data_IF_429284170602
#
_entry.id   IF_429284170602
#
_cell.length_a   1.000
_cell.length_b   1.000
_cell.length_c   1.000
_cell.angle_alpha   90.00
_cell.angle_beta   90.00
_cell.angle_gamma   90.00
#
_symmetry.space_group_name_H-M   'P 1'
#
loop_
_entity.id
_entity.type
_entity.pdbx_description
1 polymer ?
#
# COMPACT_ATOMS: atom_id res chain seq x y z
N UNK A 1 26.25 -1.25 -26.03
CA UNK A 1 25.69 -2.31 -25.50
C UNK A 1 26.52 -2.96 -23.55
N UNK A 2 26.08 -2.24 -22.66
CA UNK A 2 26.59 -2.50 -21.45
C UNK A 2 27.97 -3.29 -21.17
N UNK A 3 29.25 -2.89 -22.00
CA UNK A 3 30.13 -3.72 -21.93
C UNK A 3 30.41 -5.15 -21.81
N UNK A 4 29.24 -5.79 -22.39
CA UNK A 4 29.19 -7.28 -22.09
C UNK A 4 30.01 -7.85 -23.50
N UNK A 5 31.03 -8.87 -22.71
CA UNK A 5 31.65 -9.57 -23.69
C UNK A 5 31.13 -10.75 -24.32
N UNK A 6 31.29 -11.07 -25.61
CA UNK A 6 31.11 -12.82 -26.18
C UNK A 6 31.76 -13.73 -25.02
N UNK A 7 31.15 -14.62 -24.07
CA UNK A 7 31.31 -16.14 -23.89
C UNK A 7 32.28 -16.55 -24.84
N UNK A 8 33.35 -17.88 -24.50
CA UNK A 8 34.14 -17.67 -25.37
C UNK A 8 33.44 -19.13 -26.00
N UNK A 9 32.23 -20.07 -25.05
CA UNK A 9 31.51 -21.04 -25.43
C UNK A 9 30.26 -20.87 -26.49
N UNK A 10 29.92 -19.66 -26.63
CA UNK A 10 29.07 -19.11 -27.50
C UNK A 10 29.26 -19.11 -28.53
N UNK A 11 28.65 -19.63 -30.06
CA UNK A 11 28.83 -19.04 -31.50
C UNK A 11 28.05 -17.50 -31.66
N UNK A 12 28.24 -17.51 -32.78
CA UNK A 12 28.45 -15.78 -33.22
C UNK A 12 26.77 -15.67 -33.51
N UNK A 13 25.99 -16.77 -33.92
CA UNK A 13 24.81 -16.37 -34.12
C UNK A 13 23.81 -16.40 -32.73
N UNK A 14 23.99 -17.19 -31.87
CA UNK A 14 23.48 -17.43 -30.17
C UNK A 14 23.99 -16.17 -29.81
N UNK A 15 24.90 -15.52 -29.87
CA UNK A 15 25.41 -14.24 -29.34
C UNK A 15 24.53 -13.02 -29.86
N UNK A 16 24.42 -13.13 -31.29
CA UNK A 16 23.58 -11.79 -31.66
C UNK A 16 22.04 -11.74 -31.48
N UNK A 17 21.88 -13.32 -31.29
CA UNK A 17 20.01 -13.15 -30.87
C UNK A 17 20.10 -12.62 -29.47
N UNK A 18 21.03 -13.02 -28.22
CA UNK A 18 21.09 -12.48 -27.30
C UNK A 18 21.48 -10.92 -27.01
N UNK A 19 22.04 -10.18 -28.10
CA UNK A 19 22.13 -8.94 -28.24
C UNK A 19 20.87 -8.13 -28.81
N UNK A 20 19.83 -8.66 -29.92
CA UNK A 20 18.89 -8.57 -29.71
C UNK A 20 18.16 -8.53 -28.54
N UNK A 21 17.82 -9.71 -27.93
CA UNK A 21 16.89 -9.62 -26.87
C UNK A 21 17.27 -8.71 -25.53
N UNK A 22 18.85 -8.47 -25.29
CA UNK A 22 18.51 -7.55 -24.30
C UNK A 22 18.56 -5.89 -25.02
N UNK A 23 18.72 -5.60 -26.10
CA UNK A 23 18.39 -4.71 -27.07
C UNK A 23 16.81 -4.42 -26.71
N UNK A 24 15.94 -5.13 -27.39
CA UNK A 24 14.29 -5.35 -26.85
C UNK A 24 14.19 -5.20 -25.47
N UNK A 25 14.48 -5.57 -24.95
CA UNK A 25 13.92 -5.66 -23.18
C UNK A 25 14.69 -3.90 -23.20
N UNK A 26 15.93 -3.68 -23.03
CA UNK A 26 15.85 -2.02 -23.02
C UNK A 26 14.94 -0.78 -23.44
N UNK A 27 14.70 -1.28 -24.77
CA UNK A 27 13.63 -0.13 -25.35
C UNK A 27 12.53 -0.04 -24.57
N UNK A 28 11.70 -1.07 -23.97
CA UNK A 28 10.42 -1.42 -23.18
C UNK A 28 10.64 -0.81 -21.93
N UNK A 29 12.04 -0.54 -20.93
CA UNK A 29 12.00 -0.20 -20.12
C UNK A 29 12.22 1.73 -20.53
N UNK A 30 12.95 2.30 -21.54
CA UNK A 30 12.79 3.30 -22.03
C UNK A 30 11.11 3.77 -22.25
N UNK A 31 10.68 2.47 -23.26
CA UNK A 31 8.79 2.96 -23.10
C UNK A 31 8.23 2.92 -21.76
N UNK A 32 8.91 2.01 -20.61
CA UNK A 32 8.50 2.59 -19.44
C UNK A 32 8.57 3.91 -18.64
N UNK A 33 9.45 4.76 -19.01
CA UNK A 33 9.92 5.82 -18.93
C UNK A 33 10.90 6.21 -18.15
N UNK A 34 11.69 4.60 -17.58
CA UNK A 34 12.83 4.56 -17.14
C UNK A 34 14.19 5.45 -17.98
N UNK A 35 14.87 6.31 -16.87
CA UNK A 35 15.60 7.31 -17.71
C UNK A 35 16.95 6.48 -17.64
N UNK A 36 17.74 6.92 -18.27
CA UNK A 36 19.27 6.30 -18.49
C UNK A 36 20.00 5.80 -17.79
N UNK A 37 20.09 6.40 -16.33
CA UNK A 37 20.62 5.85 -15.16
C UNK A 37 20.36 4.89 -14.62
N UNK A 38 18.86 4.92 -14.48
CA UNK A 38 17.76 3.41 -14.10
C UNK A 38 18.67 2.35 -14.95
N UNK A 39 18.26 2.19 -16.17
CA UNK A 39 18.57 1.26 -17.89
C UNK A 39 20.13 0.55 -17.28
N UNK A 40 21.37 1.48 -16.90
CA UNK A 40 22.73 1.12 -16.68
C UNK A 40 22.92 0.13 -15.09
N UNK A 41 21.71 0.69 -14.40
CA UNK A 41 21.50 -0.54 -13.20
C UNK A 41 21.12 -1.58 -13.22
N UNK A 42 19.94 -1.49 -14.73
CA UNK A 42 19.35 -2.89 -15.42
C UNK A 42 20.84 -3.50 -16.15
N UNK A 43 21.53 -3.07 -16.80
CA UNK A 43 22.65 -3.51 -17.76
C UNK A 43 23.88 -4.25 -16.63
N UNK A 44 24.14 -3.35 -15.42
CA UNK A 44 24.90 -3.89 -14.39
C UNK A 44 24.35 -5.07 -13.29
N UNK A 45 22.81 -5.27 -13.23
CA UNK A 45 22.23 -6.71 -12.69
C UNK A 45 22.29 -7.75 -13.79
N UNK A 46 22.41 -7.20 -14.53
CA UNK A 46 22.50 -8.65 -15.60
C UNK A 46 23.71 -8.84 -15.98
N UNK A 47 24.71 -8.16 -15.99
CA UNK A 47 25.86 -8.61 -15.82
C UNK A 47 26.25 -9.19 -14.57
N UNK A 48 25.89 -9.08 -13.50
CA UNK A 48 25.65 -9.78 -12.43
C UNK A 48 25.26 -11.27 -12.60
N UNK A 49 23.97 -10.99 -12.91
CA UNK A 49 23.47 -12.88 -13.02
C UNK A 49 24.01 -13.65 -13.90
N UNK A 50 24.55 -13.02 -15.11
CA UNK A 50 25.40 -14.11 -16.33
C UNK A 50 26.80 -14.88 -15.63
N UNK A 51 27.39 -13.71 -14.72
CA UNK A 51 28.21 -14.62 -13.96
C UNK A 51 28.08 -15.88 -12.58
N UNK A 52 26.57 -15.41 -12.49
CA UNK A 52 26.39 -16.60 -11.02
C UNK A 52 25.34 -18.00 -11.97
N UNK A 53 24.85 -17.37 -13.20
CA UNK A 53 24.25 -18.71 -13.94
C UNK A 53 25.36 -20.04 -14.66
N UNK A 54 26.34 -19.31 -14.80
CA UNK A 54 27.25 -20.77 -15.57
C UNK A 54 27.30 -20.19 -17.16
N UNK A 55 28.22 -20.20 -17.70
CA UNK A 55 28.03 -20.08 -19.42
C UNK A 55 27.23 -21.32 -20.18
N UNK A 56 26.62 -22.17 -19.59
CA UNK A 56 25.52 -23.06 -19.95
C UNK A 56 24.03 -23.17 -19.95
N UNK A 57 23.64 -22.29 -18.85
CA UNK A 57 22.08 -21.59 -19.05
C UNK A 57 21.94 -21.05 -20.19
N UNK A 58 20.12 -21.45 -20.59
CA UNK A 58 19.93 -21.14 -21.67
C UNK A 58 19.67 -19.27 -21.46
N UNK A 59 20.54 -18.37 -22.71
CA UNK A 59 20.66 -17.19 -22.01
C UNK A 59 19.44 -16.50 -22.38
N UNK A 60 18.30 -16.76 -23.27
CA UNK A 60 17.00 -15.74 -23.39
C UNK A 60 16.52 -15.83 -22.46
N UNK A 61 16.66 -17.40 -21.61
CA UNK A 61 15.68 -17.24 -20.00
C UNK A 61 15.95 -16.59 -18.91
N UNK A 62 17.78 -15.78 -19.04
CA UNK A 62 18.66 -14.92 -18.14
C UNK A 62 17.70 -13.72 -18.27
N UNK A 63 17.93 -13.32 -19.95
CA UNK A 63 17.62 -12.14 -19.84
C UNK A 63 16.07 -11.97 -19.79
N UNK A 64 14.73 -12.47 -20.03
CA UNK A 64 13.32 -12.76 -19.36
C UNK A 64 13.56 -12.82 -17.89
N UNK A 65 14.42 -13.58 -17.14
CA UNK A 65 14.42 -13.31 -15.71
C UNK A 65 14.77 -12.07 -14.91
N UNK A 66 15.73 -11.94 -15.86
CA UNK A 66 16.41 -10.09 -15.10
C UNK A 66 15.30 -8.78 -15.81
N UNK A 67 14.47 -9.15 -16.89
CA UNK A 67 13.61 -8.34 -17.39
C UNK A 67 12.32 -8.67 -16.47
N UNK A 68 11.55 -9.33 -16.05
CA UNK A 68 11.21 -9.78 -15.24
C UNK A 68 11.19 -9.73 -13.68
N UNK A 69 12.43 -9.03 -13.15
CA UNK A 69 12.75 -8.98 -11.93
C UNK A 69 12.52 -7.09 -12.02
N UNK A 70 12.71 -6.29 -12.59
CA UNK A 70 12.06 -5.36 -12.91
C UNK A 70 10.59 -4.57 -12.98
N UNK A 71 9.49 -5.66 -13.08
CA UNK A 71 8.62 -5.63 -13.08
C UNK A 71 7.65 -5.81 -12.11
N UNK A 72 8.76 -6.18 -10.91
CA UNK A 72 8.38 -6.31 -9.42
C UNK A 72 8.83 -5.14 -8.34
N UNK A 73 8.06 -4.28 -7.68
CA UNK A 73 8.44 -3.68 -6.99
C UNK A 73 9.61 -4.27 -5.47
N UNK A 74 10.87 -4.12 -5.08
CA UNK A 74 11.28 -4.67 -3.96
C UNK A 74 11.95 -5.62 -4.50
N UNK A 75 12.22 -5.85 -5.95
CA UNK A 75 13.22 -6.88 -6.83
C UNK A 75 14.83 -5.82 -6.27
N UNK A 76 15.99 -6.52 -6.55
CA UNK A 76 17.26 -5.90 -6.22
C UNK A 76 17.48 -5.16 -7.50
N UNK A 77 17.10 -5.35 -8.76
CA UNK A 77 16.85 -4.53 -10.04
C UNK A 77 16.42 -3.54 -9.69
N UNK A 78 15.16 -3.42 -9.45
CA UNK A 78 13.83 -2.68 -9.32
C UNK A 78 14.41 -1.39 -8.45
N UNK A 79 15.25 -1.96 -7.13
CA UNK A 79 15.31 -0.89 -6.06
C UNK A 79 17.07 -0.48 -6.98
N UNK A 80 17.72 -1.13 -7.40
CA UNK A 80 18.76 -0.27 -8.28
C UNK A 80 18.15 0.79 -9.08
N UNK A 81 17.23 0.25 -10.22
CA UNK A 81 17.10 1.19 -10.66
C UNK A 81 15.93 2.69 -10.07
N UNK A 82 15.58 2.47 -9.23
CA UNK A 82 14.85 3.48 -8.59
C UNK A 82 15.63 4.53 -8.17
N UNK A 83 16.65 3.93 -7.27
CA UNK A 83 17.69 4.57 -6.43
C UNK A 83 18.40 5.15 -7.25
N UNK A 84 18.46 5.06 -8.64
CA UNK A 84 19.40 5.67 -9.71
C UNK A 84 19.03 6.97 -9.68
N UNK A 85 17.10 6.90 -10.36
CA UNK A 85 16.73 7.68 -10.39
C UNK A 85 16.76 8.86 -9.40
N UNK A 86 17.16 9.64 -9.38
CA UNK A 86 17.19 10.91 -8.44
C UNK A 86 16.15 11.92 -8.32
N UNK A 87 15.26 11.69 -8.96
CA UNK A 87 14.05 12.61 -9.56
C UNK A 87 13.28 13.80 -8.69
N UNK A 88 14.24 13.12 -7.08
CA UNK A 88 12.63 13.94 -5.92
C UNK A 88 14.18 15.19 -5.74
N UNK A 89 15.01 14.66 -6.19
CA UNK A 89 16.52 15.89 -6.08
C UNK A 89 16.00 16.91 -6.91
N UNK A 90 15.65 16.64 -8.17
CA UNK A 90 15.91 17.36 -9.49
C UNK A 90 14.23 18.22 -9.26
N UNK A 91 13.46 17.69 -9.57
CA UNK A 91 11.80 18.67 -9.23
C UNK A 91 10.50 18.16 -9.18
N UNK A 92 9.74 18.70 -8.75
CA UNK A 92 8.25 17.97 -8.93
C UNK A 92 7.88 17.30 -9.91
N UNK A 93 7.90 17.57 -11.24
CA UNK A 93 7.51 17.52 -12.15
C UNK A 93 8.10 16.00 -12.74
N UNK A 94 10.07 16.02 -12.66
CA UNK A 94 10.69 14.81 -12.20
C UNK A 94 9.92 13.76 -11.66
N UNK A 95 9.61 14.15 -10.24
CA UNK A 95 8.66 13.30 -9.29
C UNK A 95 7.93 12.76 -9.96
N UNK A 96 6.95 13.39 -10.34
CA UNK A 96 5.77 12.81 -11.35
C UNK A 96 6.03 11.96 -12.45
N UNK A 97 6.90 11.93 -13.04
CA UNK A 97 7.31 11.19 -14.37
C UNK A 97 7.85 9.82 -13.58
N UNK A 98 8.71 10.04 -12.53
CA UNK A 98 8.93 8.49 -11.71
C UNK A 98 7.65 7.86 -10.74
N UNK A 99 6.64 8.37 -10.54
CA UNK A 99 5.80 8.06 -9.93
C UNK A 99 4.68 7.66 -10.90
N UNK A 100 4.52 8.52 -12.35
CA UNK A 100 3.64 7.69 -13.34
C UNK A 100 4.61 6.24 -13.79
N UNK A 101 6.08 6.43 -13.61
CA UNK A 101 6.57 4.68 -13.86
C UNK A 101 6.47 3.57 -13.07
N UNK A 102 6.27 4.19 -12.09
CA UNK A 102 5.62 3.07 -10.98
C UNK A 102 4.25 2.61 -11.07
N UNK A 103 3.42 3.48 -10.98
CA UNK A 103 1.88 2.92 -11.53
C UNK A 103 1.97 2.04 -12.96
N UNK A 104 2.77 2.32 -14.11
CA UNK A 104 2.31 1.46 -15.19
C UNK A 104 3.29 0.30 -14.81
N UNK A 105 3.92 0.26 -13.96
CA UNK A 105 4.97 -1.58 -13.65
C UNK A 105 4.02 -2.00 -12.84
N UNK A 106 3.19 -1.65 -11.74
CA UNK A 106 2.23 -2.21 -10.80
C UNK A 106 0.90 -2.27 -12.02
N UNK A 107 0.47 -1.67 -12.74
CA UNK A 107 -0.31 -1.83 -13.58
C UNK A 107 -1.68 -0.79 -13.26
N UNK A 108 -1.35 -0.32 -12.14
CA UNK A 108 -2.20 0.85 -11.51
C UNK A 108 -2.74 2.08 -12.21
N UNK A 109 -1.56 2.12 -13.43
CA UNK A 109 -2.40 3.34 -14.15
C UNK A 109 -3.75 3.20 -15.51
N UNK A 110 -3.84 1.86 -15.17
CA UNK A 110 -5.35 0.96 -15.84
C UNK A 110 -6.16 1.00 -15.02
N UNK A 111 -5.98 1.43 -13.54
CA UNK A 111 -7.02 1.36 -12.55
C UNK A 111 -7.70 2.53 -12.40
N UNK A 112 -9.35 2.96 -11.77
CA UNK A 112 -9.14 3.44 -11.11
C UNK A 112 -10.35 3.32 -9.59
N UNK A 113 -11.04 4.17 -9.60
CA UNK A 113 -12.40 4.25 -8.10
C UNK A 113 -13.35 2.94 -8.59
N UNK A 114 -13.60 2.46 -10.15
CA UNK A 114 -14.90 1.51 -10.18
C UNK A 114 -13.77 -0.29 -10.17
N UNK A 115 -12.60 0.30 -10.30
CA UNK A 115 -12.06 -1.28 -10.41
C UNK A 115 -12.32 -1.86 -9.56
N UNK A 116 -12.39 -3.28 -9.33
CA UNK A 116 -12.79 -4.50 -8.17
C UNK A 116 -11.65 -4.94 -7.04
N UNK A 117 -11.99 -5.13 -6.25
CA UNK A 117 -10.94 -6.16 -5.29
C UNK A 117 -10.07 -6.83 -5.81
N UNK A 118 -10.27 -7.54 -7.13
CA UNK A 118 -9.22 -8.86 -7.79
C UNK A 118 -7.99 -7.75 -8.27
N UNK A 119 -8.64 -6.56 -9.20
CA UNK A 119 -8.11 -5.53 -10.13
C UNK A 119 -6.59 -5.40 -9.11
N UNK A 120 -7.33 -4.72 -7.82
CA UNK A 120 -6.19 -4.44 -7.02
C UNK A 120 -5.22 -5.11 -6.51
N UNK A 121 -5.90 -6.92 -5.82
CA UNK A 121 -4.82 -7.92 -5.39
C UNK A 121 -4.10 -7.67 -6.63
N UNK A 122 -4.56 -7.97 -7.54
CA UNK A 122 -3.51 -8.21 -8.98
C UNK A 122 -2.46 -7.30 -9.12
N UNK A 123 -2.20 -5.72 -8.83
CA UNK A 123 -1.31 -4.81 -8.56
C UNK A 123 -0.64 -5.37 -7.42
N UNK A 124 -1.15 -5.62 -6.15
CA UNK A 124 -0.41 -5.97 -5.10
C UNK A 124 0.56 -6.98 -5.23
N UNK A 125 0.37 -8.05 -6.69
CA UNK A 125 1.29 -9.23 -6.54
C UNK A 125 2.51 -9.04 -7.61
N UNK A 126 2.28 -7.40 -7.74
CA UNK A 126 3.41 -6.55 -8.63
C UNK A 126 4.03 -6.18 -7.35
N UNK A 127 4.17 -6.08 -5.92
CA UNK A 127 5.03 -5.84 -4.97
C UNK A 127 5.77 -7.19 -4.26
N UNK A 128 6.32 -7.11 -3.83
CA UNK A 128 7.84 -8.52 -3.61
C UNK A 128 7.06 -8.91 -2.26
N UNK A 129 6.64 -9.89 -2.08
CA UNK A 129 5.82 -10.68 -0.66
C UNK A 129 6.77 -10.61 0.55
N UNK A 130 8.51 -10.68 -0.42
CA UNK A 130 9.41 -10.83 0.95
C UNK A 130 9.46 -9.35 1.49
N UNK A 131 8.34 -8.47 0.98
CA UNK A 131 8.94 -6.61 1.29
C UNK A 131 8.03 -6.36 2.06
N UNK A 132 8.96 -5.70 3.47
CA UNK A 132 8.50 -5.44 5.00
C UNK A 132 7.77 -4.63 5.00
N UNK A 133 6.79 -3.76 6.08
CA UNK A 133 6.24 -2.73 6.01
C UNK A 133 7.20 -1.53 6.54
N UNK A 134 8.82 -2.31 7.01
CA UNK A 134 9.29 -0.96 7.40
C UNK A 134 10.53 -1.23 6.23
N UNK A 135 10.40 -1.20 4.86
CA UNK A 135 11.20 -1.36 3.94
C UNK A 135 11.55 0.13 3.73
N UNK A 136 12.52 0.79 3.09
CA UNK A 136 13.19 1.68 2.86
C UNK A 136 12.15 2.29 2.00
N UNK A 137 11.89 1.55 0.52
CA UNK A 137 11.86 2.05 -0.53
C UNK A 137 10.04 2.66 -0.08
N UNK A 138 9.25 2.32 0.75
CA UNK A 138 8.17 3.33 1.31
C UNK A 138 8.18 4.53 1.77
N UNK A 139 9.07 4.77 2.26
CA UNK A 139 10.10 6.07 2.64
C UNK A 139 10.79 6.88 1.37
N UNK A 140 11.01 6.14 0.68
CA UNK A 140 11.68 7.06 -0.65
C UNK A 140 10.59 7.10 -1.82
N UNK A 141 9.61 6.23 -1.69
CA UNK A 141 8.07 6.39 -2.64
C UNK A 141 7.36 7.68 -1.70
N UNK A 142 7.26 7.61 -0.78
CA UNK A 142 6.10 8.96 -0.34
C UNK A 142 7.33 9.67 -0.28
N UNK A 143 8.33 10.60 -0.19
CA UNK A 143 9.20 11.37 -0.24
C UNK A 143 9.07 11.48 -1.90
N UNK A 144 9.02 10.87 -2.76
CA UNK A 144 8.84 11.51 -4.24
C UNK A 144 7.73 12.00 -3.88
N UNK A 145 6.27 11.24 -3.95
CA UNK A 145 5.01 12.02 -4.22
C UNK A 145 4.75 13.43 -2.94
N UNK A 146 5.66 13.43 -1.74
CA UNK A 146 5.32 14.64 -1.14
C UNK A 146 6.05 15.42 -2.09
N UNK A 147 6.96 15.10 -2.73
CA UNK A 147 7.57 16.56 -3.76
C UNK A 147 7.28 16.82 -5.08
N UNK A 148 6.42 15.71 -5.43
CA UNK A 148 5.23 16.01 -6.80
C UNK A 148 4.04 16.60 -6.23
N UNK A 149 3.76 16.44 -4.91
CA UNK A 149 2.14 16.86 -4.71
C UNK A 149 2.21 17.91 -3.50
N UNK A 150 2.87 18.15 -2.42
CA UNK A 150 2.63 19.24 -1.65
C UNK A 150 3.57 20.49 -2.18
N UNK A 151 2.81 21.89 -1.81
CA UNK A 151 1.20 21.60 -1.03
C UNK A 151 0.72 21.75 -1.73
N UNK A 152 0.53 21.82 -2.89
CA UNK A 152 -0.72 21.42 -3.88
C UNK A 152 -1.85 20.67 -4.03
N UNK A 153 -1.39 19.33 -3.17
CA UNK A 153 -2.56 18.27 -2.91
C UNK A 153 -2.33 17.23 -4.24
N UNK A 154 -2.79 15.64 -3.98
CA UNK A 154 -2.67 15.15 -5.28
C UNK A 154 -3.94 15.19 -6.52
N UNK A 155 -3.96 16.04 -7.07
CA UNK A 155 -4.85 16.60 -7.98
C UNK A 155 -4.41 15.70 -9.40
N UNK A 156 -5.31 15.38 -10.05
CA UNK A 156 -5.25 14.48 -11.49
C UNK A 156 -5.17 13.18 -11.65
N UNK A 157 -5.48 12.98 -12.54
CA UNK A 157 -5.14 10.83 -12.64
C UNK A 157 -4.08 10.22 -11.93
N UNK A 158 -2.71 10.64 -11.88
CA UNK A 158 -1.85 10.29 -11.57
C UNK A 158 -1.99 10.43 -9.66
N UNK A 159 -2.26 12.04 -9.62
CA UNK A 159 -3.01 12.09 -7.82
C UNK A 159 -3.77 10.68 -7.82
N UNK A 160 -5.05 10.64 -8.12
CA UNK A 160 -6.05 9.45 -7.59
C UNK A 160 -5.14 7.95 -8.02
N UNK A 161 -4.79 7.47 -8.77
CA UNK A 161 -3.54 6.26 -9.39
C UNK A 161 -3.09 6.16 -7.62
N UNK A 162 -2.01 7.60 -7.04
CA UNK A 162 -1.40 7.22 -6.08
C UNK A 162 -2.41 6.92 -4.76
N UNK A 163 -3.31 8.10 -4.24
CA UNK A 163 -4.86 7.90 -3.76
C UNK A 163 -4.77 6.45 -3.17
N UNK A 164 -5.57 5.71 -4.69
CA UNK A 164 -5.88 4.63 -4.28
C UNK A 164 -4.45 3.33 -4.39
N UNK A 165 -3.79 3.46 -4.53
CA UNK A 165 -2.68 2.63 -4.45
C UNK A 165 -2.34 2.74 -2.79
N UNK A 166 -2.42 3.58 -1.86
CA UNK A 166 -2.31 3.28 -0.37
C UNK A 166 -2.89 2.05 -0.16
N UNK A 167 -4.14 2.02 -0.39
CA UNK A 167 -4.90 0.59 0.01
C UNK A 167 -4.19 -0.35 -0.66
N UNK A 168 -3.50 -1.15 -1.59
CA UNK A 168 -2.84 -1.82 -2.63
C UNK A 168 -1.78 -2.09 -1.30
N UNK A 169 -0.90 -0.68 -1.16
CA UNK A 169 0.08 -1.02 -0.40
C UNK A 169 -0.02 -1.70 1.26
N UNK A 170 -1.39 -1.24 2.01
CA UNK A 170 -1.52 -1.33 2.96
C UNK A 170 -2.22 -2.89 3.15
N UNK A 171 -2.59 -3.44 2.29
CA UNK A 171 -3.04 -4.94 1.82
C UNK A 171 -1.50 -5.27 1.92
N UNK A 172 -0.58 -5.45 0.62
CA UNK A 172 0.53 -5.94 0.46
C UNK A 172 1.66 -5.63 2.12
N UNK A 173 1.10 -5.33 2.97
CA UNK A 173 1.83 -4.89 4.25
C UNK A 173 1.08 -5.90 4.84
N UNK A 174 -0.25 -5.58 5.40
CA UNK A 174 -1.04 -6.57 6.23
C UNK A 174 -0.51 -8.40 5.79
N UNK A 175 -0.97 -8.27 4.45
CA UNK A 175 -0.21 -9.85 4.06
C UNK A 175 0.82 -10.59 4.33
N UNK A 176 1.81 -9.74 4.09
CA UNK A 176 3.60 -9.88 4.72
C UNK A 176 3.10 -10.24 6.36
N UNK A 177 2.55 -9.37 7.11
CA UNK A 177 2.64 -9.55 8.88
C UNK A 177 1.73 -10.95 9.00
N UNK A 178 0.98 -11.24 8.22
CA UNK A 178 -0.24 -12.54 8.04
C UNK A 178 1.02 -13.63 7.68
N UNK A 179 1.21 -13.99 6.90
CA UNK A 179 2.20 -14.95 6.30
C UNK A 179 3.68 -15.55 6.73
N UNK A 180 3.99 -13.71 7.52
CA UNK A 180 5.52 -14.39 8.18
C UNK A 180 5.96 -14.80 9.47
N UNK A 181 4.63 -14.20 10.13
CA UNK A 181 4.70 -14.34 12.06
C UNK A 181 3.23 -15.17 12.47
N UNK A 182 3.97 -16.02 13.28
CA UNK A 182 3.68 -17.20 14.14
C UNK A 182 2.51 -15.88 15.12
N UNK A 183 1.25 -16.10 15.20
CA UNK A 183 0.26 -15.98 16.46
C UNK A 183 -1.35 -16.35 15.79
N UNK A 184 -2.38 -16.36 16.64
CA UNK A 184 -3.01 -16.69 17.07
C UNK A 184 -4.35 -15.62 16.48
N UNK A 185 -3.88 -14.65 16.32
CA UNK A 185 -4.73 -13.17 15.90
C UNK A 185 -3.05 -12.29 15.23
N UNK A 186 -4.05 -11.55 14.59
CA UNK A 186 -3.72 -10.80 12.85
C UNK A 186 -2.46 -9.41 13.77
N UNK A 187 -3.15 -9.07 15.39
CA UNK A 187 -2.67 -8.37 16.39
C UNK A 187 -1.39 -9.41 16.78
N UNK A 188 -1.45 -10.63 17.55
CA UNK A 188 -0.25 -11.44 17.87
C UNK A 188 0.71 -11.07 17.02
N UNK A 189 0.63 -11.51 15.52
CA UNK A 189 1.58 -11.46 14.36
C UNK A 189 2.38 -10.63 14.42
N UNK A 190 1.35 -8.57 14.35
CA UNK A 190 1.71 -7.72 14.34
C UNK A 190 2.94 -7.15 15.52
N UNK A 191 2.51 -7.54 17.16
CA UNK A 191 3.58 -7.77 17.68
C UNK A 191 4.86 -8.78 17.59
N UNK A 192 4.62 -9.98 17.01
CA UNK A 192 5.76 -10.62 17.04
C UNK A 192 6.75 -9.96 15.71
N UNK A 193 6.01 -8.94 14.36
CA UNK A 193 7.00 -8.86 13.81
C UNK A 193 7.49 -7.42 14.33
N UNK A 194 6.96 -6.52 14.83
CA UNK A 194 7.70 -5.50 15.61
C UNK A 194 8.51 -5.66 16.83
N UNK A 195 8.48 -6.99 17.88
CA UNK A 195 9.50 -7.43 18.53
C UNK A 195 10.18 -7.78 18.12
N UNK A 196 10.44 -8.87 16.69
CA UNK A 196 11.28 -9.71 16.39
C UNK A 196 12.69 -8.99 15.54
N UNK A 197 11.84 -7.80 14.55
CA UNK A 197 12.67 -7.11 13.88
C UNK A 197 12.83 -5.63 14.69
N UNK A 198 12.82 -5.89 15.93
CA UNK A 198 12.96 -4.26 16.41
C UNK A 198 12.44 -3.24 15.73
N UNK A 199 11.34 -2.90 15.46
CA UNK A 199 11.07 -1.83 14.77
C UNK A 199 10.58 -0.93 16.23
N UNK A 200 11.34 -0.01 15.90
CA UNK A 200 11.91 1.19 17.26
C UNK A 200 10.54 2.64 16.80
N UNK A 201 10.13 2.32 15.86
CA UNK A 201 9.59 3.72 15.31
C UNK A 201 8.16 3.54 15.15
N UNK A 202 7.27 2.67 16.48
CA UNK A 202 6.10 2.30 16.04
C UNK A 202 5.52 2.89 17.16
N UNK A 203 4.21 2.95 17.19
CA UNK A 203 2.84 3.66 18.45
C UNK A 203 1.76 3.33 18.05
N UNK A 204 0.58 3.30 19.17
CA UNK A 204 -0.54 2.46 19.11
C UNK A 204 -1.48 3.45 19.87
N UNK A 205 -0.57 5.07 19.71
CA UNK A 205 -1.36 6.04 20.97
C UNK A 205 -2.08 7.31 19.41
N UNK A 206 -2.32 6.43 18.25
CA UNK A 206 -3.09 7.56 16.73
C UNK A 206 -4.53 7.15 17.24
N UNK A 207 -5.39 8.23 16.90
CA UNK A 207 -6.55 7.76 16.95
C UNK A 207 -6.91 7.32 16.15
N UNK A 208 -8.25 5.58 16.26
CA UNK A 208 -8.38 4.72 15.09
C UNK A 208 -9.92 5.42 15.34
N UNK A 209 -10.72 6.96 15.59
CA UNK A 209 -12.10 7.62 15.49
C UNK A 209 -12.64 7.39 13.68
N UNK A 210 -11.47 7.88 12.74
CA UNK A 210 -11.79 7.41 11.80
C UNK A 210 -12.50 6.27 11.46
N UNK A 211 -11.85 5.33 11.80
CA UNK A 211 -11.95 4.02 11.69
C UNK A 211 -12.78 3.37 12.41
N UNK A 212 -13.36 4.32 12.87
CA UNK A 212 -15.04 3.45 13.91
C UNK A 212 -16.37 3.69 13.75
N UNK A 213 -16.43 3.50 12.16
CA UNK A 213 -18.04 3.95 11.56
C UNK A 213 -18.86 2.98 12.08
N UNK A 214 -19.75 3.90 12.96
CA UNK A 214 -21.36 3.62 13.36
C UNK A 214 -22.44 4.60 12.55
N UNK A 215 -23.45 3.60 12.96
CA UNK A 215 -24.82 4.44 12.58
C UNK A 215 -25.96 4.52 14.17
N UNK A 216 -26.29 5.41 14.81
CA UNK A 216 -27.27 5.78 16.00
C UNK A 216 -28.21 5.92 15.34
N UNK A 217 -29.56 5.05 15.56
CA UNK A 217 -30.86 4.51 14.91
C UNK A 217 -31.70 6.10 16.11
N UNK A 218 -33.03 6.14 15.80
CA UNK A 218 -34.11 6.73 16.23
C UNK A 218 -34.24 6.41 17.60
N UNK A 219 -34.06 4.93 17.92
CA UNK A 219 -33.97 4.85 19.15
C UNK A 219 -32.86 5.06 20.27
N UNK A 220 -31.67 6.04 19.86
CA UNK A 220 -30.62 5.55 20.31
C UNK A 220 -29.41 4.95 20.40
N UNK A 221 -29.89 3.57 19.68
CA UNK A 221 -29.02 2.47 19.39
C UNK A 221 -28.01 2.46 18.41
N UNK A 222 -26.66 1.91 19.12
CA UNK A 222 -25.83 1.97 17.60
C UNK A 222 -25.41 1.32 17.44
N UNK A 223 -25.34 1.20 15.92
CA UNK A 223 -25.32 -0.28 14.83
C UNK A 223 -24.36 -0.08 14.30
N UNK A 224 -23.43 -1.18 14.51
CA UNK A 224 -22.12 -1.17 13.50
C UNK A 224 -21.92 -1.86 12.20
N UNK A 225 -21.25 -1.81 11.19
CA UNK A 225 -21.11 -2.12 10.02
C UNK A 225 -21.03 -3.78 10.32
N UNK A 226 -21.29 -5.19 9.48
CA UNK A 226 -21.18 -6.01 9.43
C UNK A 226 -20.02 -6.28 9.87
N UNK A 227 -19.21 -7.45 10.87
CA UNK A 227 -18.04 -8.00 10.74
C UNK A 227 -17.27 -6.99 12.05
N UNK A 228 -18.27 -6.21 12.63
CA UNK A 228 -17.51 -5.30 14.37
C UNK A 228 -17.68 -6.64 15.07
N UNK A 229 -16.41 -6.22 15.78
CA UNK A 229 -16.30 -6.91 16.98
C UNK A 229 -16.55 -6.21 18.66
N UNK A 230 -17.67 -7.33 19.36
CA UNK A 230 -17.48 -6.08 20.81
C UNK A 230 -16.35 -6.29 21.53
N UNK A 231 -15.18 -7.07 20.87
CA UNK A 231 -14.47 -7.60 22.05
C UNK A 231 -12.98 -6.23 22.46
N UNK A 232 -12.69 -6.00 23.06
CA UNK A 232 -12.07 -4.62 23.66
C UNK A 232 -13.20 -3.21 24.00
N UNK A 233 -14.44 -3.75 24.33
CA UNK A 233 -15.53 -2.87 24.32
C UNK A 233 -15.53 -1.94 22.79
N UNK A 234 -15.54 -2.80 22.22
CA UNK A 234 -16.07 -2.79 20.66
C UNK A 234 -15.40 -1.62 20.10
N UNK A 235 -14.03 -1.03 20.45
CA UNK A 235 -13.20 -0.20 19.57
C UNK A 235 -11.95 -0.96 18.80
N UNK A 236 -12.10 0.23 17.94
CA UNK A 236 -10.56 -0.26 16.77
C UNK A 236 -9.81 0.23 17.48
N UNK A 237 -8.21 -0.17 17.06
CA UNK A 237 -6.88 0.17 17.88
C UNK A 237 -5.90 0.80 16.49
N UNK A 238 -5.66 1.69 16.15
CA UNK A 238 -4.53 2.16 15.08
C UNK A 238 -3.32 1.83 15.61
N UNK A 239 -2.50 0.78 15.31
CA UNK A 239 -0.99 0.36 15.02
C UNK A 239 -0.34 1.25 13.96
N UNK A 240 0.26 2.48 14.21
CA UNK A 240 1.25 2.62 13.00
C UNK A 240 2.77 2.45 13.21
N UNK A 241 3.58 2.14 11.73
CA UNK A 241 4.96 1.77 12.48
C UNK A 241 5.98 2.47 10.62
N UNK A 242 7.26 2.28 11.06
CA UNK A 242 7.59 2.80 9.84
C UNK A 242 7.60 4.53 9.68
N UNK A 243 8.33 4.99 10.67
CA UNK A 243 8.44 6.43 11.07
C UNK A 243 7.38 6.83 11.60
N UNK A 244 6.95 6.03 12.31
CA UNK A 244 5.65 5.79 13.42
C UNK A 244 4.19 6.27 12.84
N UNK A 245 4.14 6.61 11.59
CA UNK A 245 3.16 6.70 10.56
C UNK A 245 2.84 6.04 9.30
N UNK A 246 3.31 5.69 8.48
CA UNK A 246 3.74 5.48 7.18
C UNK A 246 2.48 3.87 7.03
N UNK A 247 2.98 3.06 8.12
CA UNK A 247 2.11 1.87 8.18
C UNK A 247 1.64 1.87 8.61
N UNK A 248 0.08 1.77 8.19
CA UNK A 248 -1.05 1.95 9.05
C UNK A 248 -1.69 0.63 9.42
N UNK A 249 -2.02 -0.20 10.71
CA UNK A 249 -2.93 -1.39 10.62
C UNK A 249 -3.88 -0.66 11.63
N UNK A 250 -4.84 -1.07 10.83
CA UNK A 250 -6.69 -0.89 12.12
C UNK A 250 -6.71 -2.52 12.28
N UNK A 251 -7.12 -2.33 13.61
CA UNK A 251 -7.10 -3.69 14.44
C UNK A 251 -8.39 -3.49 14.83
N UNK A 252 -9.36 -5.01 14.67
CA UNK A 252 -10.24 -4.76 15.54
C UNK A 252 -10.37 -5.51 17.06
N UNK A 253 -11.98 -5.29 17.70
CA UNK A 253 -11.74 -5.55 19.33
C UNK A 253 -10.91 -7.08 19.76
N UNK A 254 -11.50 -8.00 18.33
CA UNK A 254 -10.67 -9.50 18.34
C UNK A 254 -9.43 -9.77 17.79
N UNK A 255 -8.54 -8.77 17.40
CA UNK A 255 -7.56 -8.93 17.09
C UNK A 255 -7.32 -9.02 15.46
N UNK A 256 -8.20 -9.13 14.83
CA UNK A 256 -8.13 -9.14 12.94
C UNK A 256 -7.87 -7.73 12.71
N UNK A 257 -7.10 -7.39 11.50
CA UNK A 257 -6.68 -6.76 10.65
C UNK A 257 -8.37 -6.44 9.67
N UNK A 258 -8.29 -5.09 9.41
CA UNK A 258 -9.20 -4.14 8.29
C UNK A 258 -8.12 -3.72 7.57
N UNK A 259 -8.18 -5.07 6.50
CA UNK A 259 -7.63 -4.62 5.06
C UNK A 259 -8.71 -4.77 4.31
N UNK A 260 -8.82 -3.43 3.40
CA UNK A 260 -9.57 -3.35 2.52
C UNK A 260 -9.71 -4.82 1.27
N UNK A 261 -8.43 -4.66 1.11
CA UNK A 261 -8.47 -6.10 -0.48
C UNK A 261 -8.36 -7.59 0.11
N UNK A 262 -8.53 -7.76 1.75
CA UNK A 262 -8.67 -9.05 1.76
C UNK A 262 -10.08 -9.95 1.17
N UNK A 263 -9.51 -11.07 0.69
CA UNK A 263 -10.75 -11.94 0.27
C UNK A 263 -12.06 -11.69 0.77
N UNK A 264 -11.66 -12.32 2.28
CA UNK A 264 -13.22 -12.23 3.42
C UNK A 264 -13.40 -11.42 4.03
N UNK A 265 -12.91 -9.61 3.23
CA UNK A 265 -12.91 -8.21 3.52
C UNK A 265 -14.60 -8.36 4.17
N UNK A 266 -15.26 -7.91 5.65
CA UNK A 266 -15.95 -8.09 5.71
C UNK A 266 -16.60 -6.26 5.36
N UNK A 267 -17.85 -6.08 6.03
CA UNK A 267 -18.42 -4.80 5.67
C UNK A 267 -17.61 -3.76 6.62
N UNK A 268 -17.42 -4.09 7.72
CA UNK A 268 -16.39 -3.20 8.40
C UNK A 268 -15.22 -3.11 8.29
N UNK A 269 -14.46 -4.36 7.80
CA UNK A 269 -13.24 -4.09 7.05
C UNK A 269 -13.04 -3.36 6.02
N UNK A 270 -14.41 -3.11 5.28
CA UNK A 270 -14.09 -2.02 4.23
C UNK A 270 -14.40 -0.36 4.53
N UNK A 271 -15.22 -0.23 5.21
CA UNK A 271 -15.59 0.89 5.49
C UNK A 271 -14.17 1.23 6.59
N UNK A 272 -13.80 0.28 7.24
CA UNK A 272 -12.79 1.24 8.43
C UNK A 272 -11.32 0.61 8.17
N UNK A 273 -11.09 0.51 6.65
CA UNK A 273 -9.72 0.03 6.47
C UNK A 273 -8.55 0.85 6.68
N UNK A 274 -7.56 -0.08 7.10
CA UNK A 274 -6.11 0.90 7.27
C UNK A 274 -5.95 1.25 5.78
N UNK A 275 -4.96 2.01 5.61
CA UNK A 275 -4.18 2.94 4.47
C UNK A 275 -3.02 3.13 4.72
N UNK A 276 -2.00 3.16 3.73
CA UNK A 276 -0.76 3.79 4.07
C UNK A 276 -0.62 4.87 3.94
N UNK A 277 0.31 5.47 4.75
CA UNK A 277 -0.07 7.05 4.74
C UNK A 277 1.86 7.48 3.74
N UNK A 278 1.65 8.55 2.93
CA UNK A 278 2.61 9.31 2.39
C UNK A 278 3.16 10.37 3.27
N UNK A 279 2.30 11.17 4.03
CA UNK A 279 2.82 11.92 5.34
C UNK A 279 3.61 11.22 6.23
N UNK A 280 5.11 11.64 7.15
CA UNK A 280 5.74 11.15 7.92
C UNK A 280 4.83 11.40 9.45
N UNK A 281 3.75 12.10 10.07
CA UNK A 281 2.85 12.63 10.96
C UNK A 281 1.53 12.95 11.06
N UNK A 282 0.50 13.55 11.34
CA UNK A 282 -0.04 13.80 11.83
C UNK A 282 -0.18 14.91 11.40
N UNK A 283 0.03 16.16 10.68
CA UNK A 283 0.07 16.85 10.57
C UNK A 283 -0.44 17.99 8.81
N UNK A 284 -0.51 18.73 8.50
CA UNK A 284 -1.14 19.58 7.22
C UNK A 284 -0.74 18.27 5.86
N UNK A 285 0.49 18.07 6.36
CA UNK A 285 0.73 16.89 5.02
C UNK A 285 0.58 15.83 4.86
N UNK A 286 0.21 15.49 5.94
CA UNK A 286 -1.21 13.88 6.12
C UNK A 286 -2.36 14.54 5.49
N UNK A 287 -2.98 15.62 5.94
CA UNK A 287 -3.80 16.61 5.57
C UNK A 287 -4.25 16.37 3.74
N UNK A 288 -2.93 17.21 3.38
CA UNK A 288 -3.00 17.08 1.89
C UNK A 288 -2.74 16.43 1.08
N UNK A 289 -1.97 15.28 1.82
CA UNK A 289 -1.32 13.78 1.21
C UNK A 289 -2.53 12.92 0.99
N UNK A 290 -2.61 12.33 2.47
CA UNK A 290 -3.53 11.82 2.64
C UNK A 290 -5.49 11.55 2.88
N UNK A 291 -5.63 12.41 3.96
CA UNK A 291 -7.10 12.68 3.92
C UNK A 291 -7.96 13.57 2.59
N UNK A 292 -7.39 14.60 2.27
CA UNK A 292 -8.16 14.92 1.14
C UNK A 292 -8.55 14.81 0.21
N UNK A 293 -7.62 14.24 -0.37
CA UNK A 293 -7.89 13.32 -1.51
C UNK A 293 -9.49 12.61 -1.26
N UNK A 294 -9.72 11.87 -0.12
CA UNK A 294 -10.73 10.87 0.13
C UNK A 294 -12.15 11.91 0.23
N UNK A 295 -11.79 13.17 1.01
CA UNK A 295 -13.02 14.09 1.14
C UNK A 295 -13.56 14.41 0.07
N UNK A 296 -14.74 15.39 0.61
CA UNK A 296 -15.66 15.82 -1.03
C UNK A 296 -15.15 16.45 -2.10
N UNK A 297 -14.08 17.12 -1.51
CA UNK A 297 -13.43 17.89 -2.66
C UNK A 297 -12.62 17.08 -4.02
N UNK A 298 -12.45 16.26 -3.93
CA UNK A 298 -11.96 14.97 -4.85
C UNK A 298 -12.64 13.45 -4.81
N UNK A 299 -13.00 13.34 -3.85
CA UNK A 299 -13.79 11.68 -3.80
C UNK A 299 -13.25 10.90 -4.47
N UNK A 300 -11.82 10.31 -4.02
CA UNK A 300 -10.86 9.72 -4.46
C UNK A 300 -11.10 8.18 -4.01
N UNK A 301 -12.10 7.73 -3.44
CA UNK A 301 -12.36 6.61 -2.83
C UNK A 301 -12.77 5.53 -3.78
N UNK A 302 -12.69 4.08 -3.81
CA UNK A 302 -12.84 3.05 -4.25
C UNK A 302 -14.34 2.97 -4.14
N UNK A 303 -15.62 2.87 -5.21
CA UNK A 303 -16.57 2.76 -4.94
C UNK A 303 -17.46 1.72 -4.34
N UNK A 304 -16.38 0.59 -4.41
CA UNK A 304 -16.85 -0.80 -3.22
C UNK A 304 -16.83 0.28 -1.81
N UNK A 305 -16.03 0.55 -1.24
CA UNK A 305 -15.57 1.03 -0.32
C UNK A 305 -16.55 1.76 0.06
N UNK A 306 -16.72 2.65 -0.81
CA UNK A 306 -17.81 4.15 -0.38
C UNK A 306 -19.40 3.51 -0.72
N UNK A 307 -19.50 2.05 -0.76
CA UNK A 307 -20.85 1.12 -0.52
C UNK A 307 -20.90 0.72 0.49
N UNK A 308 -19.66 -0.17 0.93
CA UNK A 308 -19.54 -0.44 2.66
C UNK A 308 -20.23 0.48 3.87
N UNK A 309 -20.04 2.28 3.17
CA UNK A 309 -20.34 2.73 3.91
C UNK A 309 -22.27 2.87 4.67
N UNK A 310 -22.35 2.19 3.36
CA UNK A 310 -24.22 2.66 3.12
C UNK A 310 -25.07 1.33 4.48
N UNK A 311 -25.55 1.55 4.30
CA UNK A 311 -26.60 0.93 5.59
C UNK A 311 -27.95 0.11 4.39
N UNK A 312 -27.87 -0.86 4.25
CA UNK A 312 -28.96 -2.15 3.22
C UNK A 312 -29.99 -2.78 3.98
N UNK A 313 -30.56 -2.76 3.67
CA UNK A 313 -31.92 -3.90 3.73
C UNK A 313 -31.22 -4.98 3.37
N UNK A 314 -32.21 -6.72 4.10
CA UNK A 314 -32.07 -7.67 3.80
C UNK A 314 -32.01 -8.06 2.19
N UNK A 315 -32.45 -7.39 1.14
CA UNK A 315 -32.15 -7.53 -0.11
C UNK A 315 -31.60 -6.40 -0.98
N UNK A 316 -30.29 -5.67 -0.33
CA UNK A 316 -28.58 -5.02 -0.47
C UNK A 316 -29.67 -3.95 -1.27
N UNK A 317 -30.61 -3.35 -0.70
CA UNK A 317 -31.05 -2.13 -1.39
C UNK A 317 -30.69 -0.88 -0.03
N UNK A 318 -30.25 0.21 -0.48
CA UNK A 318 -29.56 1.11 0.65
C UNK A 318 -30.72 1.75 1.50
N UNK A 319 -30.94 1.75 2.96
CA UNK A 319 -31.64 2.42 3.47
C UNK A 319 -31.91 3.92 3.35
N UNK A 320 -33.20 4.61 3.41
CA UNK A 320 -33.43 6.27 3.45
C UNK A 320 -33.91 6.43 4.64
N UNK A 321 -33.82 7.21 5.47
CA UNK A 321 -33.87 8.01 6.69
C UNK A 321 -35.44 8.82 6.28
N UNK A 322 -36.58 8.36 6.55
CA UNK A 322 -37.87 8.71 6.57
C UNK A 322 -37.90 10.09 6.44
N UNK A 323 -36.94 11.00 8.10
CA UNK A 323 -37.35 12.07 8.12
C UNK A 323 -36.25 13.18 7.16
N UNK A 324 -35.07 13.20 6.95
CA UNK A 324 -34.03 13.62 6.05
C UNK A 324 -34.25 13.37 4.19
N UNK A 325 -34.73 12.27 4.04
CA UNK A 325 -35.00 11.54 2.57
C UNK A 325 -33.12 11.64 2.27
N UNK A 326 -32.68 11.43 2.83
CA UNK A 326 -31.06 11.00 2.89
C UNK A 326 -31.14 9.47 3.13
N UNK A 327 -30.02 8.54 2.46
CA UNK A 327 -29.24 7.29 2.78
C UNK A 327 -29.02 6.97 3.84
N UNK A 328 -29.19 6.28 4.71
CA UNK A 328 -27.85 6.25 6.05
C UNK A 328 -27.09 5.64 5.88
N UNK A 329 -25.89 6.69 6.62
CA UNK A 329 -24.68 5.96 6.49
C UNK A 329 -23.92 5.75 7.78
N UNK A 330 -22.88 4.34 7.80
CA UNK A 330 -22.29 4.49 9.14
C UNK A 330 -21.08 5.57 8.67
N UNK A 331 -20.88 6.41 9.98
CA UNK A 331 -20.04 7.59 9.52
C UNK A 331 -19.04 7.54 11.36
N UNK A 332 -17.61 8.12 11.38
CA UNK A 332 -17.18 8.15 12.40
C UNK A 332 -18.00 8.80 13.37
N UNK A 333 -17.63 8.64 14.97
CA UNK A 333 -18.13 9.40 15.92
C UNK A 333 -17.79 11.04 15.91
N UNK A 334 -18.78 11.52 16.32
CA UNK A 334 -18.30 13.32 16.22
C UNK A 334 -17.04 13.32 17.33
N UNK A 335 -16.13 13.99 17.35
CA UNK A 335 -14.93 14.57 18.46
C UNK A 335 -15.48 14.45 19.51
N UNK A 336 -16.65 14.66 19.83
CA UNK A 336 -17.13 15.16 21.34
C UNK A 336 -17.55 14.49 21.90
N UNK A 337 -18.24 13.18 21.21
CA UNK A 337 -18.36 11.74 21.64
C UNK A 337 -17.01 10.85 21.43
N UNK A 338 -16.05 11.26 21.68
CA UNK A 338 -15.15 10.23 22.21
C UNK A 338 -14.75 10.16 23.04
N UNK A 339 -15.34 10.62 24.48
CA UNK A 339 -15.09 10.81 25.72
C UNK A 339 -15.77 9.16 25.89
N UNK A 340 -17.06 8.80 25.54
CA UNK A 340 -17.31 7.72 25.78
C UNK A 340 -16.51 6.24 25.72
N UNK A 341 -15.46 6.79 24.50
CA UNK A 341 -14.39 5.79 23.89
C UNK A 341 -13.51 5.57 25.10
N UNK A 342 -13.34 6.32 25.49
CA UNK A 342 -11.58 6.78 26.09
C UNK A 342 -11.43 5.63 27.25
N UNK A 343 -12.11 5.16 28.09
CA UNK A 343 -11.75 4.01 28.78
C UNK A 343 -11.44 2.99 28.04
N UNK A 344 -11.76 2.28 27.36
CA UNK A 344 -11.65 1.27 26.06
C UNK A 344 -10.65 1.50 25.25
N UNK A 345 -10.23 2.58 24.81
CA UNK A 345 -9.21 2.95 23.68
C UNK A 345 -8.24 2.63 24.90
N UNK A 346 -7.77 3.31 25.53
CA UNK A 346 -6.58 3.35 26.74
C UNK A 346 -6.28 1.98 27.48
N UNK A 347 -7.61 0.90 27.68
CA UNK A 347 -7.20 0.08 27.64
C UNK A 347 -7.00 -1.07 26.71
N UNK A 348 -7.08 -0.76 25.57
CA UNK A 348 -6.67 -1.36 24.29
C UNK A 348 -5.34 -1.11 23.64
N UNK A 349 -5.24 0.29 24.03
CA UNK A 349 -3.79 0.70 23.72
C UNK A 349 -2.72 -0.20 24.48
N UNK A 350 -3.39 0.11 26.01
CA UNK A 350 -2.12 -0.57 27.44
C UNK A 350 -1.88 -1.54 27.34
N UNK A 351 -2.89 -2.62 26.40
CA UNK A 351 -2.56 -4.29 26.76
C UNK A 351 -1.98 -4.10 25.50
N UNK A 352 -2.10 -3.92 23.94
CA UNK A 352 -1.15 -3.58 22.60
C UNK A 352 0.24 -3.27 23.54
N UNK A 353 0.36 -2.46 23.62
CA UNK A 353 1.59 -1.75 24.23
C UNK A 353 2.54 -2.77 24.74
N UNK A 354 1.66 -3.16 26.13
CA UNK A 354 2.62 -4.28 27.27
C UNK A 354 2.58 -5.60 26.69
N UNK A 355 2.13 -5.83 25.87
CA UNK A 355 2.49 -6.86 24.86
C UNK A 355 3.74 -7.14 24.17
N UNK A 356 3.91 -5.72 23.47
CA UNK A 356 5.06 -5.85 22.82
C UNK A 356 6.30 -5.18 23.40
N UNK A 357 6.14 -4.58 24.96
CA UNK A 357 7.54 -4.56 25.62
C UNK A 357 7.81 -4.87 26.80
N UNK A 358 6.78 -6.17 26.88
CA UNK A 358 7.17 -7.98 27.56
C UNK A 358 8.22 -8.80 27.02
#
# INVERSE_FOLDING_TARGET
MFGIKRPKSIDDKTWEKYQEDVTAKVLLLEKQGWPIESIKEFGKYFKEMLGRKGQSSNMSEIVSSCYSDTQIVGTKVFDNMWYAWKADRISASESKKKLSGLMKITGMDKLDEKSSADQLRAVADKINKKMKPDDKFWGSLAGTVEKAYYPNGMKGDLGKQLHLFRYVISYQQAKYIVDNYKGRTDEEKLINYIVKEKIWNWTADESARLHQKLYTNSQNTIIYPNGHSNANGGVNLKVVTNTRFRSEFIIIGDGKFLALLDKDATQDAKANCSSFNYARQNDYIHQVLDVNPAGENYNYEHQFREEARYIHDKYGNRIIDTNTGKEKIFAAPKLSNMNQYENNVNKFQKKFKGRVLS
#
